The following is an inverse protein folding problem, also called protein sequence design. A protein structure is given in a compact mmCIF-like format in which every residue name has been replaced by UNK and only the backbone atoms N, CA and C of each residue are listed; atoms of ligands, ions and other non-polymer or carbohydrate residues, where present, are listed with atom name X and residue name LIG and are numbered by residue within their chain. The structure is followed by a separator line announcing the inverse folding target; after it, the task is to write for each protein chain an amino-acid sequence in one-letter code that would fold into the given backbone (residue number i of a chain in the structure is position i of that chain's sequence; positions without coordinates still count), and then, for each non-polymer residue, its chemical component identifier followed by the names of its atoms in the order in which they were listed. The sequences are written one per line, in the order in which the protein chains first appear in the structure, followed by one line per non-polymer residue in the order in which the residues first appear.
data_IF_735451608077
#
_entry.id   IF_735451608077
#
_cell.length_a   1.000
_cell.length_b   1.000
_cell.length_c   1.000
_cell.angle_alpha   90.00
_cell.angle_beta   90.00
_cell.angle_gamma   90.00
#
_symmetry.space_group_name_H-M   'P 1'
#
loop_
_entity.id
_entity.type
_entity.pdbx_description
1 polymer ?
#
# COMPACT_ATOMS: atom_id res chain seq x y z
N UNK A 1 28.67 21.43 31.41
CA UNK A 1 27.28 22.22 31.18
C UNK A 1 27.18 23.09 29.82
N UNK A 2 26.14 21.76 28.68
CA UNK A 2 25.99 21.95 27.35
C UNK A 2 24.66 22.08 27.41
N UNK A 3 24.32 23.32 26.81
CA UNK A 3 23.01 23.73 26.78
C UNK A 3 22.28 22.31 25.43
N UNK A 4 21.02 21.74 26.37
CA UNK A 4 20.32 21.55 25.10
C UNK A 4 19.34 22.22 24.53
N UNK A 5 20.07 22.87 23.19
CA UNK A 5 18.89 23.38 22.38
C UNK A 5 17.41 21.92 21.70
N UNK A 6 16.54 21.92 22.38
CA UNK A 6 15.36 21.53 22.45
C UNK A 6 14.49 22.26 21.06
N UNK A 7 14.83 21.83 20.03
CA UNK A 7 14.50 22.69 18.89
C UNK A 7 12.80 22.14 19.07
N UNK A 8 11.96 22.76 19.60
CA UNK A 8 10.84 22.69 19.70
C UNK A 8 9.86 22.90 18.01
N UNK A 9 9.30 22.26 17.36
CA UNK A 9 9.12 22.25 16.47
C UNK A 9 7.46 22.88 16.46
N UNK A 10 7.65 23.88 15.94
CA UNK A 10 5.85 24.78 16.84
C UNK A 10 5.16 24.18 15.36
N UNK A 11 4.18 23.31 15.92
CA UNK A 11 3.52 22.67 15.63
C UNK A 11 2.58 24.28 14.59
N UNK A 12 2.46 24.34 13.77
CA UNK A 12 1.19 25.62 13.44
C UNK A 12 -0.31 25.28 13.88
N UNK A 13 -0.39 25.99 14.85
CA UNK A 13 -1.98 26.33 15.17
C UNK A 13 -2.53 26.74 14.08
N UNK A 14 -3.17 25.94 13.66
CA UNK A 14 -4.73 26.19 12.52
C UNK A 14 -5.26 26.72 13.43
N UNK A 15 -6.10 27.86 13.11
CA UNK A 15 -7.47 28.00 13.43
C UNK A 15 -8.41 27.64 13.25
N UNK A 16 -9.78 27.20 14.64
CA UNK A 16 -10.25 26.59 14.84
C UNK A 16 -11.44 26.39 13.36
N UNK A 17 -11.27 25.65 12.48
CA UNK A 17 -11.87 25.12 11.36
C UNK A 17 -13.22 24.57 12.22
N UNK A 18 -14.16 24.93 12.15
CA UNK A 18 -15.61 23.95 12.53
C UNK A 18 -15.73 23.17 11.89
N UNK A 19 -15.29 21.92 12.09
CA UNK A 19 -14.81 20.71 11.55
C UNK A 19 -16.36 19.89 11.51
N UNK A 20 -17.37 20.55 11.47
CA UNK A 20 -18.50 19.64 11.10
C UNK A 20 -18.34 18.67 9.73
N UNK A 21 -17.30 17.45 9.47
CA UNK A 21 -16.99 16.94 8.66
C UNK A 21 -17.30 15.75 8.94
N UNK A 22 -18.94 14.56 8.38
CA UNK A 22 -18.95 13.36 8.53
C UNK A 22 -18.30 12.79 7.05
N UNK A 23 -16.39 12.50 7.66
CA UNK A 23 -15.37 12.37 6.66
C UNK A 23 -15.76 10.28 7.04
N UNK A 24 -16.67 9.70 6.04
CA UNK A 24 -16.79 8.33 6.13
C UNK A 24 -17.85 7.79 4.83
N UNK A 25 -17.28 6.87 3.95
CA UNK A 25 -18.25 6.49 3.08
C UNK A 25 -19.54 6.42 3.45
N UNK A 26 -20.37 6.84 2.71
CA UNK A 26 -22.00 6.49 3.24
C UNK A 26 -22.47 5.29 2.75
N UNK A 27 -22.15 4.55 3.54
CA UNK A 27 -22.37 3.15 3.54
C UNK A 27 -24.07 2.71 3.28
N UNK A 28 -24.58 1.63 2.60
CA UNK A 28 -25.89 1.88 2.91
C UNK A 28 -26.81 1.09 4.21
N UNK A 29 -27.66 2.11 4.36
CA UNK A 29 -28.21 1.68 5.80
C UNK A 29 -28.27 0.25 6.68
N UNK A 30 -28.48 -0.47 5.46
CA UNK A 30 -28.68 -1.95 6.09
C UNK A 30 -27.52 -2.66 5.92
N UNK A 31 -27.41 -3.51 7.35
CA UNK A 31 -25.61 -4.47 6.99
C UNK A 31 -25.55 -5.27 6.11
N UNK A 32 -26.39 -6.05 5.42
CA UNK A 32 -26.71 -6.98 4.85
C UNK A 32 -26.49 -6.64 3.53
N UNK A 33 -26.92 -5.39 2.85
CA UNK A 33 -26.64 -4.50 2.16
C UNK A 33 -24.88 -4.31 2.25
N UNK A 34 -24.19 -3.91 2.99
CA UNK A 34 -23.33 -3.66 3.31
C UNK A 34 -22.23 -4.57 2.85
N UNK A 35 -22.73 -6.02 3.90
CA UNK A 35 -21.69 -7.12 3.90
C UNK A 35 -21.74 -7.49 2.15
N UNK A 36 -22.95 -7.49 1.60
CA UNK A 36 -23.04 -8.47 0.30
C UNK A 36 -22.16 -7.28 -0.84
N UNK A 37 -22.63 -5.88 -1.08
CA UNK A 37 -21.74 -5.10 -1.80
C UNK A 37 -20.33 -5.71 -1.19
N UNK A 38 -19.51 -5.29 0.06
CA UNK A 38 -18.37 -5.41 -0.22
C UNK A 38 -17.86 -7.23 -0.44
N UNK A 39 -18.99 -8.19 -0.33
CA UNK A 39 -18.45 -9.49 -0.73
C UNK A 39 -18.15 -9.62 -2.21
N UNK A 40 -18.89 -8.79 -3.18
CA UNK A 40 -19.10 -8.89 -4.36
C UNK A 40 -17.48 -8.11 -4.59
N UNK A 41 -17.30 -6.75 -4.41
CA UNK A 41 -15.75 -6.15 -4.40
C UNK A 41 -14.74 -6.90 -4.02
N UNK A 42 -15.08 -7.30 -3.11
CA UNK A 42 -13.18 -8.05 -2.74
C UNK A 42 -13.39 -9.55 -3.62
N UNK A 43 -14.30 -9.92 -3.80
CA UNK A 43 -14.59 -11.24 -4.74
C UNK A 43 -13.84 -10.86 -6.07
N UNK A 44 -14.09 -10.08 -6.74
CA UNK A 44 -14.30 -9.20 -7.75
C UNK A 44 -12.18 -8.77 -8.28
N UNK A 45 -12.37 -7.94 -6.56
CA UNK A 45 -10.74 -8.06 -6.60
C UNK A 45 -10.02 -9.28 -6.51
N UNK A 46 -10.42 -10.05 -5.76
CA UNK A 46 -9.42 -10.81 -5.49
C UNK A 46 -9.12 -12.05 -6.72
N UNK A 47 -10.88 -11.94 -7.29
CA UNK A 47 -10.57 -12.71 -8.85
C UNK A 47 -9.52 -11.98 -10.28
N UNK A 48 -9.92 -10.93 -9.95
CA UNK A 48 -9.04 -10.08 -10.86
C UNK A 48 -7.59 -10.49 -10.66
N UNK A 49 -6.79 -9.92 -9.34
CA UNK A 49 -5.39 -10.06 -9.17
C UNK A 49 -4.91 -11.84 -9.14
N UNK A 50 -6.00 -12.85 -8.32
CA UNK A 50 -5.50 -13.79 -9.12
C UNK A 50 -5.22 -14.76 -10.46
N UNK A 51 -6.40 -13.53 -11.66
CA UNK A 51 -6.01 -14.01 -13.14
C UNK A 51 -5.18 -13.17 -13.31
N UNK A 52 -5.17 -12.03 -12.89
CA UNK A 52 -4.04 -11.42 -13.17
C UNK A 52 -2.30 -12.18 -12.76
N UNK A 53 -2.33 -12.32 -11.38
CA UNK A 53 -0.96 -13.20 -11.38
C UNK A 53 -1.21 -14.45 -12.28
N UNK A 54 -2.00 -15.02 -12.38
CA UNK A 54 -2.08 -16.36 -13.56
C UNK A 54 -1.29 -16.35 -14.60
N UNK A 55 -1.90 -14.71 -15.49
CA UNK A 55 -1.37 -14.63 -16.81
C UNK A 55 0.09 -14.53 -16.67
N UNK A 56 0.61 -13.76 -15.83
CA UNK A 56 1.98 -12.99 -15.38
C UNK A 56 2.88 -14.43 -15.38
N UNK A 57 2.25 -15.35 -14.81
CA UNK A 57 3.16 -16.53 -14.25
C UNK A 57 3.22 -17.09 -15.82
N UNK A 58 2.29 -17.55 -16.34
CA UNK A 58 2.43 -17.56 -18.02
C UNK A 58 3.07 -17.72 -18.56
N UNK A 59 2.91 -15.93 -18.64
CA UNK A 59 3.62 -15.18 -19.87
C UNK A 59 5.46 -15.19 -18.98
N UNK A 60 5.70 -15.07 -17.87
CA UNK A 60 6.81 -14.85 -17.86
C UNK A 60 8.08 -16.55 -17.68
N UNK A 61 7.16 -17.19 -16.82
CA UNK A 61 7.61 -18.73 -16.79
C UNK A 61 8.57 -19.24 -17.47
N UNK A 62 8.06 -19.21 -18.67
CA UNK A 62 8.87 -20.15 -19.99
C UNK A 62 10.75 -19.11 -19.94
N UNK A 63 10.57 -17.68 -19.53
CA UNK A 63 11.90 -17.12 -20.31
C UNK A 63 12.99 -17.49 -18.87
N UNK A 64 12.37 -17.94 -17.60
CA UNK A 64 12.70 -17.66 -16.55
C UNK A 64 14.38 -18.43 -16.09
N UNK A 65 15.45 -17.82 -16.07
CA UNK A 65 16.79 -18.62 -16.39
C UNK A 65 16.39 -19.57 -14.36
N UNK A 66 16.73 -20.33 -14.60
CA UNK A 66 17.31 -21.17 -13.24
C UNK A 66 18.54 -21.13 -12.87
N UNK A 67 18.63 -20.75 -11.15
CA UNK A 67 19.94 -20.79 -10.67
C UNK A 67 20.95 -21.35 -11.06
N UNK A 68 20.32 -22.86 -11.14
CA UNK A 68 21.11 -24.02 -10.98
C UNK A 68 21.97 -24.08 -12.57
N UNK A 69 21.54 -23.61 -13.32
CA UNK A 69 21.45 -23.57 -14.79
C UNK A 69 22.68 -22.70 -15.25
N UNK A 70 22.92 -21.47 -14.48
CA UNK A 70 24.18 -20.56 -15.12
C UNK A 70 25.49 -20.79 -14.55
N UNK A 71 26.53 -19.99 -15.05
CA UNK A 71 27.47 -20.08 -14.81
C UNK A 71 28.21 -19.33 -13.72
N UNK A 72 27.28 -18.41 -13.02
CA UNK A 72 27.78 -17.70 -11.84
C UNK A 72 25.90 -16.37 -11.88
N UNK A 73 26.43 -15.74 -10.48
CA UNK A 73 25.20 -14.97 -10.01
C UNK A 73 25.11 -13.77 -10.92
N UNK A 74 26.27 -13.26 -11.57
CA UNK A 74 26.03 -12.18 -12.40
C UNK A 74 25.14 -12.48 -13.51
N UNK A 75 26.06 -13.51 -14.59
CA UNK A 75 25.20 -14.43 -15.62
C UNK A 75 23.81 -14.32 -15.19
N UNK A 76 23.51 -15.46 -13.86
CA UNK A 76 21.99 -15.42 -13.52
C UNK A 76 21.00 -13.69 -13.46
N UNK A 77 21.88 -13.17 -12.89
CA UNK A 77 21.34 -11.60 -12.34
C UNK A 77 20.73 -11.08 -13.89
N UNK A 78 21.57 -10.68 -14.96
CA UNK A 78 21.32 -10.00 -15.60
C UNK A 78 20.15 -10.83 -17.07
N UNK A 79 19.77 -12.08 -16.90
CA UNK A 79 18.85 -12.66 -17.54
C UNK A 79 17.48 -12.71 -16.53
N UNK A 80 18.04 -12.33 -15.12
CA UNK A 80 16.79 -12.60 -14.47
C UNK A 80 16.19 -11.35 -14.41
N UNK A 81 16.56 -10.05 -13.97
CA UNK A 81 16.30 -8.54 -13.84
C UNK A 81 15.37 -8.02 -14.56
N UNK A 82 15.83 -8.41 -16.76
CA UNK A 82 14.24 -7.69 -17.39
C UNK A 82 13.76 -8.34 -17.38
N UNK A 83 13.70 -9.59 -16.91
CA UNK A 83 12.30 -10.34 -17.02
C UNK A 83 11.11 -10.33 -15.32
N UNK A 84 12.05 -9.93 -14.33
CA UNK A 84 11.13 -9.22 -12.91
C UNK A 84 11.01 -7.76 -13.15
N UNK A 85 11.78 -6.95 -14.04
CA UNK A 85 11.37 -5.81 -14.14
C UNK A 85 9.97 -5.05 -15.02
N UNK A 86 10.32 -6.41 -16.53
CA UNK A 86 9.08 -6.64 -17.03
C UNK A 86 7.83 -6.69 -16.02
N UNK A 87 7.81 -7.80 -15.10
CA UNK A 87 6.79 -7.91 -14.79
C UNK A 87 6.04 -7.00 -13.39
N UNK A 88 7.37 -6.53 -12.94
CA UNK A 88 7.05 -5.74 -11.70
C UNK A 88 6.59 -4.68 -11.65
N UNK A 89 6.87 -3.76 -13.14
CA UNK A 89 6.28 -3.18 -13.75
C UNK A 89 5.37 -2.60 -14.36
N UNK A 90 4.98 -4.35 -15.06
CA UNK A 90 3.51 -4.20 -15.20
C UNK A 90 2.74 -4.29 -14.33
N UNK A 91 3.31 -5.46 -13.39
CA UNK A 91 2.24 -5.26 -12.05
C UNK A 91 1.53 -4.19 -11.42
N UNK A 92 2.66 -3.25 -10.90
CA UNK A 92 2.48 -1.78 -10.30
C UNK A 92 1.62 -1.44 -11.23
N UNK A 93 1.88 -1.35 -12.43
CA UNK A 93 0.95 -0.01 -13.43
C UNK A 93 -0.45 -0.58 -13.28
N UNK A 94 -0.65 -1.89 -13.81
CA UNK A 94 -2.25 -2.10 -13.91
C UNK A 94 -2.93 -2.06 -12.39
N UNK A 95 -2.21 -2.56 -11.20
CA UNK A 95 -2.80 -2.43 -9.79
C UNK A 95 -3.01 -1.12 -9.82
N UNK A 96 -1.85 0.16 -9.55
CA UNK A 96 -1.99 1.55 -9.64
C UNK A 96 -3.06 2.25 -10.41
N UNK A 97 -3.29 1.49 -11.76
CA UNK A 97 -4.03 2.49 -12.45
C UNK A 97 -5.75 2.09 -12.55
N UNK A 98 -5.74 0.43 -11.71
CA UNK A 98 -7.10 -0.07 -11.09
C UNK A 98 -7.39 0.22 -10.30
N UNK A 99 -6.97 0.57 -8.93
CA UNK A 99 -7.16 1.73 -7.46
C UNK A 99 -7.53 3.28 -7.77
N UNK A 100 -6.42 3.50 -8.81
CA UNK A 100 -7.21 4.69 -9.44
C UNK A 100 -8.17 5.16 -9.90
N UNK A 101 -8.52 4.43 -10.82
CA UNK A 101 -9.83 4.40 -11.80
C UNK A 101 -11.08 4.18 -10.79
N UNK A 102 -10.79 3.30 -10.06
CA UNK A 102 -11.90 2.59 -9.10
C UNK A 102 -11.87 4.33 -7.74
N UNK A 103 -10.87 4.94 -7.43
CA UNK A 103 -11.36 6.11 -6.86
C UNK A 103 -11.87 6.88 -7.12
N UNK A 104 -11.89 7.18 -8.76
CA UNK A 104 -12.24 8.50 -9.77
C UNK A 104 -13.43 8.24 -9.95
N UNK A 105 -13.81 7.33 -10.57
CA UNK A 105 -15.37 6.47 -11.43
C UNK A 105 -16.41 6.06 -10.34
N UNK A 106 -15.49 5.49 -9.07
CA UNK A 106 -16.28 4.54 -8.24
C UNK A 106 -16.99 5.07 -6.88
N UNK A 107 -15.70 6.35 -6.55
CA UNK A 107 -15.88 6.50 -5.11
C UNK A 107 -16.64 8.01 -5.12
N UNK A 108 -17.06 8.44 -4.26
CA UNK A 108 -17.61 9.74 -4.04
C UNK A 108 -16.59 10.72 -3.45
N UNK A 109 -16.66 11.97 -3.26
CA UNK A 109 -15.70 12.80 -3.00
C UNK A 109 -15.73 13.04 -1.84
N UNK A 110 -16.62 12.46 -0.92
CA UNK A 110 -16.38 12.46 0.66
C UNK A 110 -15.53 11.77 1.04
N UNK A 111 -15.22 10.28 0.33
CA UNK A 111 -14.41 9.37 0.51
C UNK A 111 -12.87 9.86 0.98
N UNK A 112 -12.67 11.06 0.10
CA UNK A 112 -11.27 11.58 0.03
C UNK A 112 -11.02 12.18 1.20
N UNK A 113 -9.71 10.98 1.97
CA UNK A 113 -9.14 11.80 3.12
C UNK A 113 -8.18 12.90 2.88
N UNK A 114 -7.28 12.74 1.75
CA UNK A 114 -5.62 13.90 2.36
C UNK A 114 -7.31 15.32 2.16
N UNK A 115 -6.46 15.51 2.78
CA UNK A 115 -6.71 17.43 3.02
C UNK A 115 -5.75 18.10 1.64
N UNK A 116 -4.35 17.55 1.27
CA UNK A 116 -3.90 18.13 0.67
C UNK A 116 -4.12 18.10 -1.05
N UNK A 117 -4.94 17.07 -1.49
CA UNK A 117 -6.01 16.70 -3.11
C UNK A 117 -7.30 18.30 -2.42
N UNK A 118 -7.43 18.98 -1.18
CA UNK A 118 -8.57 19.25 -1.33
C UNK A 118 -8.11 21.46 -1.15
N UNK A 119 -6.44 21.10 -0.48
CA UNK A 119 -5.99 22.59 -0.07
C UNK A 119 -4.95 23.28 -1.36
N UNK A 120 -4.42 22.58 -2.77
CA UNK A 120 -4.02 23.35 -3.79
C UNK A 120 -5.07 23.12 -4.68
N UNK A 121 -6.25 23.13 -5.09
CA UNK A 121 -6.99 23.14 -6.13
C UNK A 121 -7.51 25.23 -5.65
N UNK A 122 -7.04 26.19 -6.35
CA UNK A 122 -7.77 27.58 -6.38
C UNK A 122 -8.94 27.56 -6.47
N UNK A 123 -9.38 28.66 -5.46
CA UNK A 123 -11.12 28.61 -5.84
C UNK A 123 -11.83 28.56 -7.44
N UNK A 124 -11.42 28.72 -8.18
CA UNK A 124 -11.54 28.91 -9.76
C UNK A 124 -11.90 27.16 -10.13
N UNK A 125 -10.69 26.76 -9.66
CA UNK A 125 -10.77 24.56 -9.77
C UNK A 125 -11.97 24.19 -9.06
N UNK A 126 -12.44 24.61 -7.98
CA UNK A 126 -13.58 24.09 -7.37
C UNK A 126 -14.58 24.07 -8.47
N UNK A 127 -14.46 24.60 -9.41
CA UNK A 127 -15.52 24.94 -10.40
C UNK A 127 -15.82 23.97 -11.50
N UNK A 128 -14.42 23.13 -11.41
CA UNK A 128 -13.80 21.94 -12.56
C UNK A 128 -13.85 20.93 -12.02
N UNK A 129 -14.74 20.50 -11.00
CA UNK A 129 -15.23 19.56 -10.15
C UNK A 129 -15.29 18.54 -11.47
N UNK A 130 -14.36 18.16 -12.20
CA UNK A 130 -14.42 17.05 -13.67
C UNK A 130 -13.28 15.87 -12.68
N UNK A 131 -13.85 14.73 -13.18
CA UNK A 131 -13.31 13.77 -13.30
C UNK A 131 -11.90 13.75 -14.19
N UNK A 132 -10.65 13.14 -13.12
CA UNK A 132 -9.39 13.70 -13.83
C UNK A 132 -9.61 13.24 -14.86
N UNK A 133 -8.66 14.28 -16.09
CA UNK A 133 -8.52 13.64 -17.45
C UNK A 133 -7.57 12.34 -17.61
N UNK A 134 -7.91 11.53 -17.95
CA UNK A 134 -7.20 10.40 -18.14
C UNK A 134 -6.43 10.40 -19.35
N UNK A 135 -6.98 11.32 -20.68
CA UNK A 135 -6.13 11.30 -21.45
C UNK A 135 -4.84 12.36 -21.72
N UNK A 136 -4.86 13.18 -20.69
CA UNK A 136 -3.72 14.12 -20.71
C UNK A 136 -2.74 13.51 -20.74
N UNK A 137 -1.77 13.47 -21.64
CA UNK A 137 -0.34 13.37 -21.68
C UNK A 137 0.36 13.36 -20.48
N UNK A 138 0.48 14.36 -19.71
CA UNK A 138 1.06 14.29 -18.50
C UNK A 138 0.46 12.78 -17.08
N UNK A 139 -1.15 12.74 -16.80
CA UNK A 139 -1.17 11.77 -16.30
C UNK A 139 -0.46 10.00 -16.50
N UNK A 140 -0.68 9.90 -17.93
CA UNK A 140 0.27 8.73 -18.44
C UNK A 140 1.92 8.42 -18.29
N UNK A 141 2.58 10.12 -18.45
CA UNK A 141 3.91 10.33 -18.19
C UNK A 141 4.37 10.07 -16.51
N UNK A 142 3.28 10.58 -15.88
CA UNK A 142 3.63 10.29 -14.53
C UNK A 142 3.33 9.13 -13.88
N UNK A 143 2.27 8.64 -14.35
CA UNK A 143 2.13 7.15 -13.81
C UNK A 143 3.24 6.16 -14.31
N UNK A 144 3.64 6.34 -15.35
CA UNK A 144 4.57 5.69 -15.82
C UNK A 144 5.92 5.91 -15.06
N UNK A 145 6.29 6.56 -15.29
CA UNK A 145 7.99 7.96 -14.73
C UNK A 145 7.37 7.21 -13.21
N UNK A 146 6.49 6.97 -12.44
CA UNK A 146 6.18 6.03 -11.24
C UNK A 146 6.28 5.15 -10.72
N UNK A 147 5.51 4.11 -12.02
CA UNK A 147 5.76 2.83 -12.14
C UNK A 147 7.00 2.16 -12.15
N UNK A 148 8.16 2.79 -13.01
CA UNK A 148 9.39 2.42 -13.66
C UNK A 148 10.21 3.00 -11.73
N UNK A 149 10.23 3.85 -11.33
CA UNK A 149 10.75 3.65 -9.94
C UNK A 149 10.36 2.73 -9.45
N UNK A 150 9.13 2.19 -9.18
CA UNK A 150 8.92 1.14 -8.27
C UNK A 150 9.49 -0.08 -8.79
N UNK A 151 8.97 -0.74 -10.47
CA UNK A 151 9.78 -1.52 -10.76
C UNK A 151 11.11 -1.81 -10.36
N UNK A 152 11.98 -0.93 -10.28
CA UNK A 152 13.23 -1.44 -10.02
C UNK A 152 13.30 -2.02 -8.71
N UNK A 153 13.29 -1.41 -7.41
CA UNK A 153 13.73 -2.45 -6.48
C UNK A 153 12.72 -3.59 -6.18
N UNK A 154 11.58 -3.45 -6.65
CA UNK A 154 11.00 -4.86 -6.31
C UNK A 154 11.09 -5.52 -7.39
N UNK A 155 11.97 -5.35 -8.55
CA UNK A 155 12.38 -6.62 -9.81
C UNK A 155 14.15 -6.86 -9.04
N UNK A 156 15.19 -6.12 -8.77
CA UNK A 156 16.37 -6.28 -8.21
C UNK A 156 15.74 -7.20 -6.85
N UNK A 157 15.04 -7.31 -6.06
CA UNK A 157 14.53 -7.99 -4.36
C UNK A 157 13.99 -9.09 -5.04
N UNK A 158 13.14 -9.19 -6.18
CA UNK A 158 12.75 -10.80 -7.25
C UNK A 158 13.85 -11.23 -7.49
N UNK A 159 14.77 -10.65 -8.39
CA UNK A 159 15.83 -11.57 -8.85
C UNK A 159 16.95 -12.34 -8.29
N UNK A 160 16.71 -11.85 -6.95
CA UNK A 160 17.81 -12.18 -5.87
C UNK A 160 17.43 -13.14 -5.11
N UNK A 161 15.73 -12.70 -4.90
CA UNK A 161 14.78 -14.26 -3.77
C UNK A 161 14.49 -14.82 -4.98
N UNK A 162 14.78 -14.71 -6.17
CA UNK A 162 13.77 -16.11 -7.08
C UNK A 162 14.20 -16.98 -6.77
N UNK A 163 15.31 -17.62 -6.87
CA UNK A 163 15.83 -19.04 -6.32
C UNK A 163 15.33 -19.33 -4.93
N UNK A 164 15.05 -18.86 -4.46
CA UNK A 164 13.86 -19.26 -3.24
C UNK A 164 12.81 -19.82 -3.54
N UNK A 165 12.17 -19.77 -4.87
CA UNK A 165 10.92 -20.36 -5.23
C UNK A 165 10.52 -21.29 -5.80
N UNK A 166 9.68 -22.36 -5.25
CA UNK A 166 9.39 -23.70 -6.02
C UNK A 166 8.90 -23.29 -7.62
N UNK A 167 9.64 -23.27 -8.15
CA UNK A 167 9.09 -22.75 -9.81
C UNK A 167 8.34 -23.69 -10.62
N UNK A 168 8.75 -25.37 -10.36
CA UNK A 168 8.07 -26.21 -10.80
C UNK A 168 7.21 -26.98 -9.72
N UNK A 169 7.12 -26.71 -9.19
CA UNK A 169 5.54 -27.11 -8.22
C UNK A 169 3.95 -26.48 -8.38
N UNK A 170 3.19 -27.26 -8.75
CA UNK A 170 1.82 -26.72 -8.85
C UNK A 170 1.66 -25.84 -7.24
N UNK A 171 0.98 -25.09 -7.89
CA UNK A 171 0.39 -23.85 -6.98
C UNK A 171 -0.98 -24.28 -5.87
N UNK A 172 -0.63 -24.41 -3.98
CA UNK A 172 -1.59 -24.63 -3.62
C UNK A 172 -2.51 -23.94 -3.43
N UNK A 173 -3.35 -23.76 -4.00
CA UNK A 173 -4.32 -22.45 -3.96
C UNK A 173 -4.95 -22.15 -2.63
N UNK A 174 -5.71 -23.88 -2.28
CA UNK A 174 -5.74 -23.60 -1.12
C UNK A 174 -4.95 -22.94 0.36
N UNK A 175 -3.59 -22.71 0.55
CA UNK A 175 -2.83 -22.25 0.80
C UNK A 175 -2.37 -20.67 0.81
N UNK A 176 -2.62 -20.54 -0.75
CA UNK A 176 -2.13 -18.59 -0.99
C UNK A 176 -3.11 -18.08 0.15
N UNK A 177 -4.35 -17.65 0.29
CA UNK A 177 -4.86 -17.07 0.66
C UNK A 177 -4.21 -16.88 2.43
N UNK A 178 -3.36 -17.62 3.30
CA UNK A 178 -2.75 -17.58 4.17
C UNK A 178 -1.56 -16.87 4.11
N UNK A 179 -0.80 -17.15 2.88
CA UNK A 179 0.24 -16.90 2.38
C UNK A 179 0.35 -15.58 1.96
N UNK A 180 -0.67 -15.33 1.25
CA UNK A 180 -1.09 -13.43 1.13
C UNK A 180 -1.54 -12.57 2.23
N UNK A 181 -2.15 -13.67 3.56
CA UNK A 181 -2.28 -12.58 4.41
C UNK A 181 -1.42 -12.35 5.27
N UNK A 182 -0.27 -13.38 5.53
CA UNK A 182 0.70 -13.51 5.69
C UNK A 182 2.21 -12.75 5.60
N UNK A 183 1.79 -12.22 4.34
CA UNK A 183 2.74 -11.48 3.53
C UNK A 183 2.39 -9.47 3.84
N UNK A 184 0.70 -9.60 3.69
CA UNK A 184 0.54 -8.09 4.23
C UNK A 184 0.87 -7.82 5.55
N UNK A 185 0.51 -8.30 6.85
CA UNK A 185 1.38 -8.83 8.59
C UNK A 185 2.45 -8.39 8.76
N UNK A 186 3.56 -9.34 8.29
CA UNK A 186 4.47 -9.39 7.84
C UNK A 186 5.22 -8.16 7.33
N UNK A 187 4.65 -7.84 6.34
CA UNK A 187 5.05 -7.04 5.58
C UNK A 187 4.88 -5.39 6.45
N UNK A 188 3.34 -5.66 6.95
CA UNK A 188 3.23 -4.02 8.09
C UNK A 188 4.17 -3.96 8.84
N UNK A 189 4.31 -5.23 9.54
CA UNK A 189 5.85 -5.37 10.58
C UNK A 189 7.26 -4.43 10.05
N UNK A 190 7.53 -4.96 8.94
CA UNK A 190 8.96 -4.86 8.69
C UNK A 190 8.90 -3.34 8.38
N UNK A 191 7.68 -2.70 7.52
CA UNK A 191 7.60 -1.16 7.23
C UNK A 191 7.34 -0.54 8.29
N UNK A 192 6.90 -1.03 9.37
CA UNK A 192 6.43 0.11 10.68
C UNK A 192 7.82 -0.07 11.31
N UNK A 193 8.63 -0.78 11.75
CA UNK A 193 10.04 -0.91 12.11
C UNK A 193 10.61 0.00 11.34
N UNK A 194 11.15 -0.06 9.78
CA UNK A 194 12.17 0.84 9.21
C UNK A 194 11.14 2.61 8.94
N UNK A 195 10.05 2.44 9.14
CA UNK A 195 9.42 3.97 9.25
C UNK A 195 9.51 4.43 10.81
N UNK A 196 9.39 4.05 11.92
CA UNK A 196 9.57 4.45 12.97
C UNK A 196 11.30 4.59 13.13
N UNK A 197 11.80 3.74 12.68
CA UNK A 197 13.79 3.91 12.68
C UNK A 197 13.99 5.39 12.18
N UNK A 198 13.12 5.48 10.52
CA UNK A 198 13.43 7.13 9.99
C UNK A 198 13.15 7.73 11.14
N UNK A 199 11.84 7.92 11.54
CA UNK A 199 11.24 8.91 12.24
C UNK A 199 12.40 8.93 13.49
N UNK A 200 12.38 8.18 14.04
CA UNK A 200 13.58 7.93 15.52
C UNK A 200 14.58 8.80 15.37
N UNK A 201 15.36 8.20 14.25
CA UNK A 201 16.98 8.24 13.53
C UNK A 201 16.75 9.82 12.27
N UNK A 202 17.30 10.84 12.85
CA UNK A 202 17.61 11.99 11.90
C UNK A 202 18.44 11.98 10.50
N UNK A 203 19.39 10.90 10.99
CA UNK A 203 20.31 10.64 10.10
C UNK A 203 20.19 10.04 9.06
N UNK A 204 19.04 8.51 9.85
CA UNK A 204 18.15 7.82 8.75
C UNK A 204 16.79 8.63 7.69
N UNK A 205 16.68 9.23 8.71
CA UNK A 205 15.30 10.19 7.73
C UNK A 205 15.92 11.16 7.08
N UNK A 206 17.15 12.18 7.12
CA UNK A 206 17.70 12.38 5.93
C UNK A 206 18.38 11.72 4.65
N UNK A 207 18.64 10.53 5.06
CA UNK A 207 19.54 9.44 3.77
C UNK A 207 18.54 8.84 3.51
N UNK A 208 17.65 8.53 3.51
CA UNK A 208 16.49 7.80 2.90
C UNK A 208 15.53 9.09 2.49
N UNK A 209 15.92 9.96 2.37
CA UNK A 209 14.65 11.36 1.91
C UNK A 209 13.37 10.92 2.24
N UNK A 210 13.56 10.69 3.22
CA UNK A 210 11.50 10.69 3.80
C UNK A 210 11.12 11.58 3.92
N UNK A 211 12.20 13.01 4.22
CA UNK A 211 11.69 13.99 3.95
C UNK A 211 10.57 14.94 3.02
N UNK A 212 11.02 14.25 1.63
CA UNK A 212 10.34 14.40 0.43
C UNK A 212 8.79 13.71 0.88
N UNK A 213 8.10 12.76 1.58
CA UNK A 213 7.07 11.87 1.79
C UNK A 213 6.62 13.15 2.52
N UNK A 214 7.13 13.77 3.58
CA UNK A 214 5.94 14.67 4.23
C UNK A 214 6.10 16.33 3.99
N UNK A 215 7.23 16.44 3.17
CA UNK A 215 7.15 18.09 2.80
C UNK A 215 6.27 18.18 1.36
N UNK A 216 5.63 17.50 0.46
CA UNK A 216 4.83 17.69 -0.47
C UNK A 216 5.12 18.53 -1.81
N UNK A 217 5.51 18.35 -2.70
CA UNK A 217 5.85 18.98 -3.56
C UNK A 217 4.52 19.10 -4.89
N UNK A 218 3.59 19.68 -4.95
CA UNK A 218 2.67 19.73 -6.28
C UNK A 218 3.75 20.27 -7.44
N UNK A 219 3.15 19.60 -8.49
CA UNK A 219 2.27 18.52 -8.64
C UNK A 219 2.18 17.19 -8.44
N UNK A 220 3.65 16.81 -7.82
CA UNK A 220 4.04 15.46 -7.93
C UNK A 220 3.20 15.09 -6.76
N UNK A 221 2.60 15.07 -6.07
CA UNK A 221 1.72 15.34 -4.76
C UNK A 221 0.84 14.39 -5.45
N UNK A 222 -0.18 14.64 -6.50
CA UNK A 222 -1.57 14.29 -7.29
C UNK A 222 -0.94 12.95 -7.71
N UNK A 223 -0.58 12.06 -7.95
CA UNK A 223 -0.14 10.89 -9.33
C UNK A 223 0.58 10.10 -8.44
N UNK A 224 1.47 9.65 -7.58
CA UNK A 224 2.21 8.80 -7.19
C UNK A 224 2.86 9.22 -6.01
N UNK A 225 3.33 8.25 -5.48
CA UNK A 225 4.59 8.10 -3.98
C UNK A 225 4.97 8.82 -3.57
N UNK A 226 5.24 9.28 -2.52
CA UNK A 226 6.24 10.20 -2.23
C UNK A 226 6.95 10.24 -1.22
N UNK A 227 7.95 8.99 -1.69
CA UNK A 227 8.90 8.24 -1.26
C UNK A 227 10.33 8.98 -2.04
N UNK A 228 11.31 9.08 -1.36
CA UNK A 228 12.57 9.20 -1.96
C UNK A 228 12.91 7.60 -2.47
N UNK A 229 14.04 7.90 -3.41
CA UNK A 229 14.07 6.39 -3.76
C UNK A 229 15.03 5.71 -3.05
N UNK A 230 15.79 5.97 -2.15
CA UNK A 230 16.58 5.15 -0.94
C UNK A 230 15.66 4.44 -0.21
N UNK A 231 14.68 5.51 0.24
CA UNK A 231 13.45 4.92 0.71
C UNK A 231 12.44 4.28 0.51
N UNK A 232 12.31 4.41 -0.83
CA UNK A 232 11.78 3.09 -1.72
C UNK A 232 12.58 2.06 -1.50
N UNK A 233 13.69 2.30 -2.00
CA UNK A 233 14.38 0.38 -2.17
C UNK A 233 14.36 0.15 -0.58
N UNK A 234 15.22 0.79 0.52
CA UNK A 234 14.88 0.26 2.27
C UNK A 234 13.12 -0.42 2.35
N UNK A 235 12.33 0.20 1.81
CA UNK A 235 10.62 -0.39 2.58
C UNK A 235 10.46 -1.59 1.64
N UNK A 236 11.15 -1.53 0.31
CA UNK A 236 10.73 -2.71 -0.83
C UNK A 236 11.60 -3.80 -0.36
N UNK A 237 12.96 -3.65 -0.60
CA UNK A 237 13.67 -4.79 0.32
C UNK A 237 13.33 -5.22 1.68
N UNK A 238 13.10 -4.66 2.56
CA UNK A 238 12.40 -4.55 3.98
C UNK A 238 11.26 -6.09 4.17
N UNK A 239 10.24 -5.53 3.18
CA UNK A 239 8.89 -5.88 2.78
C UNK A 239 9.17 -7.40 2.32
N UNK A 240 10.11 -7.09 0.77
CA UNK A 240 10.20 -8.45 0.24
C UNK A 240 10.63 -9.52 1.04
N UNK A 241 12.03 -9.29 1.23
CA UNK A 241 13.00 -9.88 2.46
C UNK A 241 11.95 -10.43 3.78
N UNK A 242 11.15 -9.77 4.31
CA UNK A 242 10.52 -10.41 5.67
C UNK A 242 9.26 -11.13 5.37
N UNK A 243 8.50 -10.66 3.65
CA UNK A 243 7.12 -11.80 3.17
C UNK A 243 7.98 -13.14 3.13
N UNK A 244 8.69 -12.96 2.18
CA UNK A 244 9.46 -14.20 1.92
C UNK A 244 9.89 -15.19 2.50
N UNK A 245 10.93 -14.66 4.27
CA UNK A 245 11.68 -15.19 4.68
C UNK A 245 10.39 -15.94 5.61
N UNK A 246 9.55 -14.99 6.25
CA UNK A 246 8.38 -15.46 7.53
C UNK A 246 7.53 -16.39 6.75
N UNK A 247 7.18 -15.89 4.93
CA UNK A 247 5.82 -16.89 4.84
C UNK A 247 6.39 -18.57 4.65
N UNK A 248 8.14 -18.59 3.87
CA UNK A 248 9.02 -19.46 3.64
C UNK A 248 8.37 -20.74 5.22
N UNK A 249 9.18 -19.61 6.09
CA UNK A 249 9.17 -20.40 7.07
C UNK A 249 7.54 -20.79 8.05
N UNK A 250 6.27 -20.70 8.05
CA UNK A 250 5.56 -20.68 8.46
C UNK A 250 4.59 -21.79 7.55
N UNK A 251 4.62 -21.05 6.44
CA UNK A 251 3.60 -21.99 5.55
C UNK A 251 4.20 -23.03 4.11
N UNK A 252 5.75 -22.90 4.47
CA UNK A 252 6.61 -23.92 3.03
C UNK A 252 6.84 -22.97 1.78
N UNK A 253 7.06 -23.95 0.95
CA UNK A 253 7.57 -23.06 -0.22
C UNK A 253 7.15 -22.28 -0.64
N UNK A 254 6.94 -20.95 -1.40
CA UNK A 254 6.40 -20.03 -2.26
C UNK A 254 6.80 -20.13 -3.75
N UNK A 255 5.74 -20.58 -4.56
CA UNK A 255 5.66 -20.67 -5.70
C UNK A 255 5.95 -19.53 -6.53
N UNK A 256 6.05 -19.15 -7.60
CA UNK A 256 6.20 -17.92 -8.23
C UNK A 256 4.78 -17.18 -8.29
N UNK A 257 4.13 -18.19 -8.50
CA UNK A 257 2.45 -18.04 -8.38
C UNK A 257 2.21 -17.34 -7.02
N UNK A 258 2.33 -17.71 -5.96
CA UNK A 258 1.89 -17.18 -4.50
C UNK A 258 2.76 -16.16 -4.41
N UNK A 259 4.48 -15.68 -4.68
CA UNK A 259 4.93 -14.08 -4.63
C UNK A 259 4.74 -13.01 -5.18
N UNK A 260 3.89 -13.49 -6.98
CA UNK A 260 3.69 -12.80 -7.35
C UNK A 260 2.19 -11.93 -6.68
N UNK A 261 1.34 -12.81 -6.35
CA UNK A 261 0.01 -12.75 -5.84
C UNK A 261 0.50 -12.12 -4.79
N UNK A 262 1.25 -11.99 -3.32
CA UNK A 262 1.49 -11.70 -2.23
C UNK A 262 2.29 -10.23 -2.37
N UNK A 263 2.42 -10.03 -3.80
CA UNK A 263 3.12 -8.81 -4.10
C UNK A 263 2.53 -7.80 -4.86
N UNK A 264 1.11 -8.61 -5.70
CA UNK A 264 0.08 -7.56 -5.91
C UNK A 264 -0.96 -6.68 -4.49
N UNK A 265 -1.17 -7.59 -3.65
CA UNK A 265 -1.50 -6.77 -2.72
C UNK A 265 -1.35 -6.39 -2.02
N UNK A 266 0.23 -6.54 -1.60
CA UNK A 266 1.23 -4.95 -0.79
C UNK A 266 1.10 -3.95 -2.20
N UNK A 267 1.50 -4.31 -3.09
CA UNK A 267 1.37 -3.17 -4.09
C UNK A 267 -0.15 -2.23 -4.21
N UNK A 268 -1.31 -2.78 -4.14
CA UNK A 268 -2.31 -2.27 -4.20
C UNK A 268 -2.55 -2.00 -2.92
N UNK A 269 -2.33 -2.09 -1.46
CA UNK A 269 -2.20 -1.44 -0.42
C UNK A 269 -1.54 -0.50 -0.28
N UNK A 270 -0.22 -0.10 -1.04
CA UNK A 270 0.46 0.78 -1.22
C UNK A 270 -0.01 2.08 -1.71
N UNK A 271 -0.71 1.44 -3.26
CA UNK A 271 -1.71 2.35 -3.61
C UNK A 271 -2.62 3.33 -3.19
N UNK A 272 -3.32 2.09 -2.49
CA UNK A 272 -4.50 2.23 -1.83
C UNK A 272 -4.21 3.28 -0.75
N UNK A 273 -3.67 3.18 0.17
CA UNK A 273 -2.73 4.04 1.10
C UNK A 273 -2.53 5.62 0.46
N UNK A 274 -1.95 5.72 -0.11
CA UNK A 274 -1.18 7.15 -1.36
C UNK A 274 -2.23 7.55 -1.85
N UNK A 275 -3.59 6.96 -2.07
CA UNK A 275 -4.44 8.02 -2.83
C UNK A 275 -5.36 8.45 -2.00
N UNK A 276 -4.88 8.73 -0.45
CA UNK A 276 -5.35 9.07 0.25
C UNK A 276 -7.72 9.16 0.12
N UNK A 277 -7.43 8.05 -0.62
CA UNK A 277 -8.94 7.75 -0.61
C UNK A 277 -9.52 6.64 0.50
N UNK A 278 -10.17 6.71 1.22
CA UNK A 278 -10.98 5.36 1.59
C UNK A 278 -11.88 4.77 1.13
N UNK A 279 -11.31 3.09 0.42
CA UNK A 279 -11.70 2.16 0.14
C UNK A 279 -12.93 1.66 0.53
N UNK A 280 -13.82 1.14 -0.22
CA UNK A 280 -15.01 0.63 1.01
C UNK A 280 -14.43 -0.73 0.45
N UNK A 281 -13.96 -1.67 -0.31
CA UNK A 281 -13.76 -2.50 -0.25
C UNK A 281 -12.34 -3.14 0.25
N UNK A 282 -10.98 -2.31 0.65
CA UNK A 282 -10.24 -2.57 0.84
C UNK A 282 -10.17 -2.35 2.60
N UNK A 283 -10.49 -4.08 3.11
CA UNK A 283 -10.39 -4.32 4.05
C UNK A 283 -9.02 -4.88 4.64
N UNK A 284 -8.33 -4.79 4.00
CA UNK A 284 -6.66 -5.47 4.54
C UNK A 284 -6.83 -6.91 4.56
N UNK A 285 -7.76 -7.83 4.51
CA UNK A 285 -7.99 -9.04 4.58
C UNK A 285 -8.62 -9.39 3.57
N UNK A 286 -8.26 -9.58 2.26
CA UNK A 286 -8.35 -9.51 0.98
C UNK A 286 -10.05 -10.66 1.09
N UNK A 287 -8.79 -11.90 1.77
CA UNK A 287 -9.50 -13.44 1.42
C UNK A 287 -10.90 -13.92 2.47
N UNK A 288 -11.29 -12.59 3.23
CA UNK A 288 -11.85 -12.81 4.25
C UNK A 288 -12.18 -11.49 4.87
N UNK A 289 -12.80 -10.77 4.14
CA UNK A 289 -13.23 -9.04 4.55
C UNK A 289 -13.62 -8.97 5.60
N UNK A 290 -15.04 -9.96 6.46
CA UNK A 290 -15.13 -9.61 7.63
C UNK A 290 -14.30 -9.80 8.89
N UNK A 291 -13.22 -10.65 8.91
CA UNK A 291 -11.74 -10.59 9.88
C UNK A 291 -11.20 -9.35 9.59
N UNK A 292 -10.95 -8.69 8.30
CA UNK A 292 -10.33 -7.36 7.90
C UNK A 292 -10.77 -6.30 8.90
N UNK A 293 -12.25 -6.18 8.72
CA UNK A 293 -13.09 -5.04 9.56
C UNK A 293 -13.14 -5.61 11.28
N UNK A 294 -13.70 -6.89 11.76
CA UNK A 294 -13.35 -6.92 12.87
C UNK A 294 -11.52 -6.42 13.59
N UNK A 295 -10.92 -6.36 12.77
CA UNK A 295 -9.34 -6.36 12.79
C UNK A 295 -9.10 -4.69 12.90
N UNK A 296 -9.98 -4.20 12.24
CA UNK A 296 -9.81 -2.40 11.83
C UNK A 296 -8.70 -2.34 11.01
N UNK A 297 -8.79 -3.35 10.09
CA UNK A 297 -7.49 -2.68 9.26
C UNK A 297 -8.12 -2.18 7.53
N UNK A 298 -9.37 -2.04 7.53
CA UNK A 298 -10.35 -1.10 6.73
C UNK A 298 -9.87 0.29 7.19
N UNK A 299 -8.81 0.80 8.69
CA UNK A 299 -8.71 2.18 8.80
C UNK A 299 -7.45 2.42 8.67
N UNK A 300 -7.17 1.56 8.16
CA UNK A 300 -5.02 1.64 7.57
C UNK A 300 -5.05 3.05 7.01
N UNK A 301 -5.48 3.84 6.33
CA UNK A 301 -5.93 4.69 5.21
C UNK A 301 -6.32 6.05 6.21
N UNK A 302 -6.64 5.85 7.27
CA UNK A 302 -7.14 7.31 8.04
C UNK A 302 -5.69 7.11 9.14
N UNK A 303 -5.26 5.91 9.30
CA UNK A 303 -4.25 6.06 10.25
C UNK A 303 -2.61 6.33 9.63
N UNK A 304 -2.77 6.17 8.61
CA UNK A 304 -1.56 6.96 7.57
C UNK A 304 -1.70 8.58 7.27
N UNK A 305 -3.07 8.97 7.36
CA UNK A 305 -3.20 10.51 6.68
C UNK A 305 -3.30 11.21 8.14
N UNK A 306 -3.20 10.07 9.78
CA UNK A 306 -2.86 10.80 10.80
C UNK A 306 -1.61 11.09 10.81
N UNK A 307 -0.98 10.05 10.33
CA UNK A 307 0.54 10.31 10.39
C UNK A 307 1.14 11.54 10.26
N UNK A 308 0.56 11.82 8.39
CA UNK A 308 1.04 13.17 7.47
C UNK A 308 0.80 14.37 8.39
N UNK A 309 -0.59 14.05 8.96
CA UNK A 309 -1.27 15.38 9.23
C UNK A 309 -1.54 16.50 10.73
N UNK A 310 -1.55 15.23 11.42
CA UNK A 310 -2.27 15.54 12.66
C UNK A 310 -0.90 14.69 14.12
N UNK A 311 -0.15 13.50 13.88
CA UNK A 311 0.75 13.27 15.00
C UNK A 311 1.88 12.69 14.31
N UNK A 312 2.66 12.31 15.12
CA UNK A 312 4.28 11.81 15.61
C UNK A 312 4.38 10.10 15.13
N UNK A 313 3.09 9.32 15.58
CA UNK A 313 2.64 7.72 15.37
C UNK A 313 1.78 7.54 14.07
N UNK A 314 1.11 6.40 14.18
CA UNK A 314 0.63 5.59 13.01
C UNK A 314 1.71 5.59 11.65
N UNK A 315 2.90 4.07 12.19
CA UNK A 315 3.97 4.05 11.03
C UNK A 315 3.61 3.23 10.34
N UNK A 316 2.68 2.20 10.34
CA UNK A 316 2.35 0.79 9.55
C UNK A 316 0.97 1.27 8.57
N UNK A 317 1.35 0.28 7.19
CA UNK A 317 0.51 0.63 6.35
C UNK A 317 -0.76 -0.21 6.37
N UNK A 318 -1.13 -1.04 6.87
CA UNK A 318 -2.27 -1.72 7.67
C UNK A 318 -2.55 -1.57 8.77
N UNK A 319 -1.31 -1.20 9.72
CA UNK A 319 -2.21 -1.09 11.12
C UNK A 319 -1.85 -1.88 12.12
N UNK A 320 -1.55 -2.69 11.63
CA UNK A 320 -1.55 -3.79 12.50
C UNK A 320 -0.38 -3.90 13.75
N UNK A 321 0.95 -3.65 13.26
CA UNK A 321 1.71 -2.55 13.92
C UNK A 321 1.31 -2.19 14.94
N UNK A 322 0.68 -0.99 14.62
CA UNK A 322 0.45 0.24 15.33
C UNK A 322 -0.39 -0.37 16.22
N UNK A 323 -1.19 -1.10 16.12
CA UNK A 323 -2.40 -1.53 16.84
C UNK A 323 -1.67 -2.17 17.68
N UNK A 324 -0.72 -3.10 17.92
CA UNK A 324 -0.16 -3.73 18.95
C UNK A 324 1.01 -3.26 19.48
N UNK A 325 1.65 -1.85 18.85
CA UNK A 325 2.54 -1.28 20.10
C UNK A 325 1.73 0.01 20.29
N UNK A 326 0.71 -0.21 20.02
CA UNK A 326 -0.07 1.04 20.97
C UNK A 326 0.17 2.66 19.88
N UNK A 327 0.75 2.56 18.54
CA UNK A 327 0.89 3.91 17.91
C UNK A 327 -0.01 4.15 17.08
N UNK A 328 -1.36 3.39 17.12
CA UNK A 328 -2.90 3.74 16.35
C UNK A 328 -3.02 4.99 16.79
N UNK A 329 -3.43 5.98 15.74
CA UNK A 329 -3.84 7.33 15.76
C UNK A 329 -4.49 8.30 14.76
N UNK A 330 -5.61 8.35 15.14
CA UNK A 330 -6.59 8.78 13.83
C UNK A 330 -6.47 10.65 13.43
N UNK A 331 -7.18 10.78 12.47
CA UNK A 331 -7.39 12.39 12.45
C UNK A 331 -8.78 12.44 13.18
N UNK A 332 -8.31 14.24 13.83
CA UNK A 332 -9.08 14.52 14.76
C UNK A 332 -10.70 14.67 14.47
N UNK A 333 -11.90 14.12 14.37
CA UNK A 333 -13.22 14.01 14.23
C UNK A 333 -13.70 12.54 13.58
N UNK A 334 -12.73 11.95 13.34
CA UNK A 334 -12.77 10.41 12.94
C UNK A 334 -14.10 9.88 13.39
N UNK A 335 -15.23 9.73 13.40
CA UNK A 335 -15.89 8.83 13.60
C UNK A 335 -16.15 7.79 12.22
N UNK A 336 -15.24 6.80 12.60
CA UNK A 336 -15.73 5.08 12.04
C UNK A 336 -17.15 4.97 12.45
N UNK A 337 -18.56 5.10 11.31
CA UNK A 337 -19.70 5.05 11.55
C UNK A 337 -19.63 3.11 11.99
N UNK A 338 -20.03 3.30 13.07
CA UNK A 338 -19.59 1.44 13.73
C UNK A 338 -21.04 1.09 14.06
N UNK A 339 -21.24 0.77 13.19
CA UNK A 339 -23.13 -0.36 13.01
C UNK A 339 -22.52 -1.75 13.35
N UNK A 340 -21.40 -2.18 13.18
CA UNK A 340 -20.81 -3.56 13.46
C UNK A 340 -20.16 -3.87 14.50
N UNK A 341 -19.76 -2.91 15.38
CA UNK A 341 -19.51 -3.35 16.67
C UNK A 341 -19.75 -2.75 17.75
N UNK A 342 -21.29 -2.19 17.99
CA UNK A 342 -22.11 -1.68 19.11
C UNK A 342 -23.10 -3.16 19.26
N UNK A 343 -22.42 -4.28 18.63
CA UNK A 343 -23.22 -5.31 19.11
C UNK A 343 -22.38 -6.68 19.73
N UNK A 344 -20.61 -6.21 19.28
CA UNK A 344 -19.91 -7.46 20.42
C UNK A 344 -18.96 -5.96 21.27
N UNK A 345 -19.41 -5.56 21.87
CA UNK A 345 -19.05 -4.65 23.02
C UNK A 345 -19.18 -6.01 24.21
N UNK A 346 -19.19 -6.83 24.26
CA UNK A 346 -19.56 -7.66 24.92
C UNK A 346 -18.44 -8.99 25.18
N UNK A 347 -17.32 -8.27 25.29
CA UNK A 347 -16.22 -9.63 25.52
C UNK A 347 -15.04 -8.39 26.20
#
# INVERSE_FOLDING_TARGET
MGKEVVQTVEVSKHPDAGVNSHVGFCWPKSLLSRMLLQSCFSFMEVGFQMTFTGLLVYLASPFLPRWEEEASWLAYFVKAFPISYTVSLTQYFVISAVVDFLADRVMPLDCQLSSHKRSGAPETAQKEKGHYHWGNRGYFINHLGFSLRFAIPVAIGTAVLMPMFDLDSPTKLFLTPFKVQSALVTGDFAYWTVHWAQHKWKTLYKMTDHTYHHQFKYPWSSVGTWLGVPDLCLSTFAIAASNVLFTRMILGPLTLYDYLLMTNFVHEMNCVDHSGCMFPFWNGCPFLPPLGFLLRLDQSIAMHEAHHNYNFYSFGLLGVADQIFGTAKYPPGYHCDRGLLAGFSLL
#
